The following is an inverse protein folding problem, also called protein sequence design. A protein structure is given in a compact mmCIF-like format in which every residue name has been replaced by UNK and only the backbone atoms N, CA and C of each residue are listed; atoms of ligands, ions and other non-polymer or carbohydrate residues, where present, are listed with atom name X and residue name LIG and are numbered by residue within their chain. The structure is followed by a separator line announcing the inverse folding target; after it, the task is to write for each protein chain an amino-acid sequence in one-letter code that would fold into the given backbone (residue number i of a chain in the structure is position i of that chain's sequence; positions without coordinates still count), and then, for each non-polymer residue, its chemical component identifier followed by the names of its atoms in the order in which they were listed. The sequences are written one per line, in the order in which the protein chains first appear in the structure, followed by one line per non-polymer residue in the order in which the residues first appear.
data_IF_172582715751
#
_entry.id   IF_172582715751
#
_cell.length_a   1.000
_cell.length_b   1.000
_cell.length_c   1.000
_cell.angle_alpha   90.00
_cell.angle_beta   90.00
_cell.angle_gamma   90.00
#
_symmetry.space_group_name_H-M   'P 1'
#
loop_
_entity.id
_entity.type
_entity.pdbx_description
1 polymer ?
#
# COMPACT_ATOMS: atom_id res chain seq x y z
N UNK A 1 3.70 -17.59 -4.81
CA UNK A 1 4.73 -16.77 -6.57
C UNK A 1 3.71 -15.56 -5.97
N UNK A 2 4.81 -14.55 -5.56
CA UNK A 2 4.14 -12.97 -5.60
C UNK A 2 3.63 -12.22 -6.74
N UNK A 3 2.27 -12.13 -6.58
CA UNK A 3 1.90 -11.42 -7.86
C UNK A 3 1.67 -9.65 -7.71
N UNK A 4 2.35 -9.25 -8.61
CA UNK A 4 1.95 -7.78 -8.41
C UNK A 4 0.67 -7.24 -9.24
N UNK A 5 -0.23 -6.68 -8.99
CA UNK A 5 -1.07 -6.03 -9.47
C UNK A 5 -1.48 -4.44 -9.04
N UNK A 6 -1.84 -3.76 -10.24
CA UNK A 6 -1.93 -2.06 -10.00
C UNK A 6 -3.73 -1.28 -10.05
N UNK A 7 -3.85 -0.81 -9.11
CA UNK A 7 -5.10 -0.30 -8.72
C UNK A 7 -4.84 1.32 -8.93
N UNK A 8 -5.51 2.00 -10.23
CA UNK A 8 -5.79 3.63 -10.83
C UNK A 8 -6.43 4.09 -9.76
N UNK A 9 -6.54 5.04 -8.43
CA UNK A 9 -7.52 5.84 -7.75
C UNK A 9 -7.39 7.20 -8.48
N UNK A 10 -8.85 7.51 -8.41
CA UNK A 10 -8.99 8.79 -9.00
C UNK A 10 -8.62 9.07 -10.36
N UNK A 11 -7.90 8.12 -11.37
CA UNK A 11 -7.38 8.30 -12.51
C UNK A 11 -5.69 8.99 -12.54
N UNK A 12 -5.43 8.80 -11.44
CA UNK A 12 -4.09 9.97 -10.65
C UNK A 12 -3.13 8.74 -10.75
N UNK A 13 -3.75 8.59 -9.16
CA UNK A 13 -2.97 7.41 -8.23
C UNK A 13 -3.09 6.25 -9.05
N UNK A 14 -1.51 5.58 -8.86
CA UNK A 14 -1.67 4.06 -9.40
C UNK A 14 -0.76 3.52 -7.84
N UNK A 15 -1.40 2.82 -7.57
CA UNK A 15 -1.81 2.42 -5.89
C UNK A 15 -1.54 0.50 -6.79
N UNK A 16 0.48 0.32 -6.21
CA UNK A 16 0.63 -0.85 -6.11
C UNK A 16 -0.16 -2.12 -5.14
N UNK A 17 -0.78 -2.96 -5.42
CA UNK A 17 -1.15 -4.40 -4.70
C UNK A 17 -0.12 -5.56 -4.95
N UNK A 18 0.10 -6.44 -3.59
CA UNK A 18 1.03 -7.86 -3.79
C UNK A 18 0.56 -8.98 -3.48
N UNK A 19 -0.10 -9.81 -3.84
CA UNK A 19 -0.61 -10.88 -3.34
C UNK A 19 0.73 -11.51 -2.31
N UNK A 20 0.35 -11.73 -1.06
CA UNK A 20 0.97 -12.24 -0.12
C UNK A 20 0.63 -13.31 0.34
N UNK A 21 0.85 -14.61 0.12
CA UNK A 21 0.17 -16.02 0.36
C UNK A 21 -1.20 -15.98 0.22
N UNK A 22 -2.29 -14.88 -0.43
CA UNK A 22 -3.49 -15.14 -0.71
C UNK A 22 -3.87 -13.22 0.02
N UNK A 23 -3.19 -12.93 0.68
CA UNK A 23 -3.75 -11.65 1.49
C UNK A 23 -3.25 -10.63 0.23
N UNK A 24 -3.64 -9.75 0.31
CA UNK A 24 -3.64 -7.96 -1.08
C UNK A 24 -3.31 -7.49 0.20
N UNK A 25 -1.74 -6.77 -0.14
CA UNK A 25 -1.10 -6.23 0.51
C UNK A 25 -0.76 -4.69 -0.48
N UNK A 26 -1.14 -3.99 -0.18
CA UNK A 26 -1.00 -2.95 -0.49
C UNK A 26 0.70 -1.72 -0.39
N UNK A 27 1.06 -1.24 -1.24
CA UNK A 27 2.49 -0.40 -1.19
C UNK A 27 2.19 0.60 -0.25
N UNK A 28 2.70 0.78 0.97
CA UNK A 28 2.34 1.94 1.57
C UNK A 28 2.47 3.53 1.53
N UNK A 29 3.78 3.42 0.00
CA UNK A 29 4.20 4.30 -0.43
C UNK A 29 3.04 5.06 -1.67
N UNK A 30 2.75 4.52 -1.94
CA UNK A 30 1.37 4.81 -3.28
C UNK A 30 -0.04 5.08 -2.79
N UNK A 31 -0.35 4.40 -1.24
CA UNK A 31 -1.69 4.85 -0.92
C UNK A 31 -1.52 6.40 -0.04
N UNK A 32 0.16 6.71 0.33
CA UNK A 32 0.49 7.28 1.11
C UNK A 32 0.31 8.60 0.58
N UNK A 33 0.77 8.34 -0.89
CA UNK A 33 0.62 9.57 -2.06
C UNK A 33 -0.84 9.72 -2.95
N UNK A 34 -2.04 8.96 -2.66
CA UNK A 34 -3.05 8.84 -2.98
C UNK A 34 -4.20 10.10 -2.01
N UNK A 35 -4.10 9.62 -0.75
CA UNK A 35 -4.05 10.11 0.27
C UNK A 35 -3.76 11.29 1.26
N UNK A 36 -2.69 12.09 0.16
CA UNK A 36 -2.12 13.25 0.92
C UNK A 36 -1.10 12.98 1.92
N UNK A 37 -0.95 11.97 2.38
CA UNK A 37 -0.26 11.91 3.43
C UNK A 37 1.84 12.35 3.04
N UNK A 38 2.25 12.96 3.68
CA UNK A 38 3.25 13.36 3.95
C UNK A 38 5.01 12.33 4.04
N UNK A 39 4.66 11.30 4.83
CA UNK A 39 5.49 9.97 5.14
C UNK A 39 4.48 8.89 5.18
N UNK A 40 4.68 7.61 4.36
CA UNK A 40 3.99 6.30 4.61
C UNK A 40 3.70 6.46 6.26
N UNK A 41 4.85 6.05 6.66
CA UNK A 41 5.29 6.12 8.33
C UNK A 41 3.95 6.72 8.95
N UNK A 42 3.18 8.05 8.70
CA UNK A 42 2.62 8.76 9.39
C UNK A 42 1.51 8.29 9.66
N UNK A 43 1.32 7.50 8.24
CA UNK A 43 -0.14 6.66 7.79
C UNK A 43 -0.19 5.59 8.38
N UNK A 44 1.00 4.71 8.51
CA UNK A 44 1.01 2.99 8.87
C UNK A 44 1.25 3.01 10.16
N UNK A 45 1.31 3.95 11.13
CA UNK A 45 1.54 4.59 12.45
C UNK A 45 0.39 3.54 13.27
N UNK A 46 -0.72 3.58 12.99
CA UNK A 46 -1.68 2.89 13.79
C UNK A 46 -1.67 1.06 13.45
N UNK A 47 -0.78 1.12 12.12
CA UNK A 47 -1.00 -0.52 11.92
C UNK A 47 0.02 -1.87 12.53
N UNK A 48 -0.47 -3.15 12.92
CA UNK A 48 0.59 -3.48 14.14
C UNK A 48 1.60 -4.01 12.90
N UNK A 49 2.74 -4.59 13.88
CA UNK A 49 3.86 -5.26 13.23
C UNK A 49 3.61 -5.79 12.18
N UNK A 50 2.49 -6.71 11.72
CA UNK A 50 1.86 -7.72 11.15
C UNK A 50 1.76 -7.42 10.09
N UNK A 51 1.11 -6.19 9.95
CA UNK A 51 0.34 -5.38 9.24
C UNK A 51 1.25 -4.29 7.98
N UNK A 52 2.68 -3.97 8.54
CA UNK A 52 3.47 -2.95 8.15
C UNK A 52 4.62 -3.67 6.74
N UNK A 53 4.74 -4.97 7.11
CA UNK A 53 5.60 -5.59 6.08
C UNK A 53 6.42 -5.01 6.33
N UNK A 54 8.06 -5.03 5.23
CA UNK A 54 9.35 -4.85 5.71
C UNK A 54 10.14 -4.35 4.41
#
# INVERSE_FOLDING_TARGET
MTSLTQFTFHNEYNVRIIDLNGELWFVASDVASALDYRMASDMTRFLDDDEKGT
#
